data_IF_359908617305
#
_entry.id   IF_359908617305
#
_cell.length_a   1.000
_cell.length_b   1.000
_cell.length_c   1.000
_cell.angle_alpha   90.00
_cell.angle_beta   90.00
_cell.angle_gamma   90.00
#
_symmetry.space_group_name_H-M   'P 1'
#
loop_
_entity.id
_entity.type
_entity.pdbx_description
1 polymer ?
#
# COMPACT_ATOMS: atom_id res chain seq x y z
N UNK A 1 30.65 5.76 -48.86
CA UNK A 1 29.97 6.97 -48.90
C UNK A 1 30.06 7.38 -47.34
N UNK A 2 31.39 7.91 -46.62
CA UNK A 2 31.31 7.96 -45.15
C UNK A 2 30.77 8.92 -44.55
N UNK A 3 30.41 8.59 -43.17
CA UNK A 3 29.62 9.88 -42.44
C UNK A 3 30.93 10.41 -41.72
N UNK A 4 30.63 12.01 -42.07
CA UNK A 4 31.31 12.91 -41.20
C UNK A 4 31.42 13.28 -40.12
N UNK A 5 32.05 13.33 -38.87
CA UNK A 5 32.07 13.50 -37.27
C UNK A 5 32.08 14.76 -37.02
N UNK A 6 31.51 15.05 -36.54
CA UNK A 6 31.74 16.86 -35.66
C UNK A 6 31.71 16.98 -34.50
N UNK A 7 33.20 17.00 -33.85
CA UNK A 7 33.09 17.55 -32.63
C UNK A 7 33.04 18.99 -31.90
N UNK A 8 31.67 19.12 -31.36
CA UNK A 8 31.92 20.64 -30.82
C UNK A 8 32.61 20.34 -28.76
N UNK A 9 34.06 20.87 -28.58
CA UNK A 9 34.50 21.32 -27.69
C UNK A 9 34.14 22.23 -26.54
N UNK A 10 34.34 21.59 -25.08
CA UNK A 10 34.15 22.29 -23.96
C UNK A 10 34.76 23.65 -23.70
N UNK A 11 33.90 24.73 -23.16
CA UNK A 11 34.76 25.56 -22.46
C UNK A 11 34.58 25.67 -20.98
N UNK A 12 34.99 25.74 -20.28
CA UNK A 12 35.28 25.84 -18.53
C UNK A 12 35.12 27.87 -18.63
N UNK A 13 34.46 28.04 -17.58
CA UNK A 13 34.66 29.09 -17.00
C UNK A 13 34.54 29.14 -15.38
N UNK A 14 35.75 29.13 -14.33
CA UNK A 14 35.78 29.46 -13.57
C UNK A 14 35.42 31.43 -12.81
N UNK A 15 34.85 31.19 -11.80
CA UNK A 15 35.05 32.45 -10.73
C UNK A 15 34.92 32.40 -9.40
N UNK A 16 35.80 32.44 -8.56
CA UNK A 16 36.23 33.36 -7.36
C UNK A 16 35.63 33.97 -6.85
N UNK A 17 35.30 34.53 -6.02
CA UNK A 17 34.86 35.64 -4.78
C UNK A 17 34.33 35.64 -3.74
N UNK A 18 34.27 35.44 -2.21
CA UNK A 18 35.33 36.33 -1.51
C UNK A 18 34.22 36.30 -0.18
N UNK A 19 34.98 36.15 0.49
CA UNK A 19 34.90 35.91 2.31
C UNK A 19 34.14 37.57 2.90
N UNK A 20 33.42 37.49 3.18
CA UNK A 20 33.75 38.59 4.51
C UNK A 20 32.95 37.75 5.58
N UNK A 21 34.17 38.28 7.05
CA UNK A 21 33.94 37.95 8.39
C UNK A 21 33.20 39.33 8.55
N UNK A 22 32.24 39.31 9.81
CA UNK A 22 32.26 40.22 10.93
C UNK A 22 31.93 39.80 12.31
N UNK A 23 32.52 39.97 13.27
CA UNK A 23 32.48 39.31 14.72
C UNK A 23 32.60 41.36 15.47
N UNK A 24 30.99 40.99 16.24
CA UNK A 24 31.27 41.92 17.01
C UNK A 24 30.66 41.24 18.40
N UNK A 25 31.89 41.32 19.32
CA UNK A 25 31.26 41.32 20.98
C UNK A 25 30.82 42.76 21.77
N UNK A 26 29.86 42.09 22.43
CA UNK A 26 29.84 43.56 23.11
C UNK A 26 28.99 42.75 25.10
N UNK A 27 30.25 42.99 26.12
CA UNK A 27 30.04 43.03 27.25
C UNK A 27 29.01 43.73 27.78
N UNK A 28 28.47 43.57 29.10
CA UNK A 28 27.70 44.63 29.84
C UNK A 28 27.42 43.80 31.36
N UNK A 29 28.10 44.53 32.32
CA UNK A 29 27.92 43.87 33.01
C UNK A 29 27.00 44.79 34.41
N UNK A 30 26.60 43.54 35.51
CA UNK A 30 26.11 44.39 36.75
C UNK A 30 24.64 44.97 37.10
N UNK A 31 24.32 44.02 38.30
CA UNK A 31 23.38 44.68 39.40
C UNK A 31 22.18 43.88 39.88
N UNK A 32 22.79 43.43 41.11
CA UNK A 32 22.31 42.75 42.25
C UNK A 32 21.38 42.89 42.61
N UNK A 33 20.05 42.55 43.19
CA UNK A 33 18.87 43.13 43.91
C UNK A 33 18.27 41.99 44.57
N UNK A 34 18.21 41.43 45.67
CA UNK A 34 17.66 40.64 46.70
C UNK A 34 15.97 41.16 46.76
N UNK A 35 15.19 40.62 46.56
CA UNK A 35 13.53 40.69 46.85
C UNK A 35 13.28 39.68 47.12
N UNK A 36 12.85 38.94 48.33
CA UNK A 36 12.02 37.45 48.38
C UNK A 36 10.72 38.24 48.65
N UNK A 37 9.97 37.49 47.84
CA UNK A 37 8.52 37.75 47.90
C UNK A 37 7.70 35.80 46.97
N UNK A 38 7.34 35.54 48.38
CA UNK A 38 6.16 34.37 48.63
C UNK A 38 5.56 34.12 47.47
N UNK A 39 6.15 33.18 47.08
CA UNK A 39 4.73 33.16 45.35
C UNK A 39 3.76 31.80 46.28
N UNK A 40 2.34 31.99 46.53
CA UNK A 40 1.26 31.22 46.71
C UNK A 40 0.89 30.92 45.45
N UNK A 41 1.45 29.40 45.47
CA UNK A 41 1.21 28.49 44.38
C UNK A 41 -0.36 28.20 43.98
N UNK A 42 -0.58 28.95 42.68
CA UNK A 42 -2.20 28.55 42.56
C UNK A 42 -1.83 27.15 41.64
N UNK A 43 -2.51 26.13 42.05
CA UNK A 43 -2.97 24.87 41.73
C UNK A 43 -3.61 25.04 40.11
N UNK A 44 -2.83 25.05 39.10
CA UNK A 44 -3.88 24.77 37.63
C UNK A 44 -4.18 23.34 37.87
N UNK A 45 -5.20 23.32 37.87
CA UNK A 45 -6.19 21.90 37.44
C UNK A 45 -5.90 21.79 36.11
N UNK A 46 -5.67 20.57 36.50
CA UNK A 46 -5.17 19.82 35.18
C UNK A 46 -6.88 19.61 34.50
N UNK A 47 -6.81 20.23 33.15
CA UNK A 47 -8.03 20.42 32.78
C UNK A 47 -8.28 18.87 32.25
N UNK A 48 -9.68 17.94 32.46
CA UNK A 48 -10.06 16.32 32.41
C UNK A 48 -9.91 16.56 30.96
N UNK A 49 -8.94 14.80 30.49
CA UNK A 49 -8.58 14.35 29.34
C UNK A 49 -10.02 13.94 28.75
N UNK A 50 -10.03 14.64 27.67
CA UNK A 50 -11.35 14.39 26.77
C UNK A 50 -10.85 12.79 26.82
N UNK A 51 -11.73 11.80 27.39
CA UNK A 51 -11.86 10.29 26.53
C UNK A 51 -12.54 10.69 25.29
N UNK A 52 -11.69 10.74 23.89
CA UNK A 52 -12.46 10.72 22.70
C UNK A 52 -13.37 9.22 22.36
N UNK A 53 -15.06 9.96 22.46
CA UNK A 53 -15.57 8.91 22.32
C UNK A 53 -15.45 8.45 20.85
N UNK A 54 -15.42 7.25 21.07
CA UNK A 54 -15.27 6.05 20.07
C UNK A 54 -16.08 6.64 18.98
N UNK A 55 -15.66 6.63 17.95
CA UNK A 55 -16.00 7.49 16.84
C UNK A 55 -17.01 6.11 16.11
N UNK A 56 -18.23 6.42 15.69
CA UNK A 56 -18.60 4.81 15.75
C UNK A 56 -18.75 4.70 14.06
N UNK A 57 -18.42 3.69 14.29
CA UNK A 57 -17.68 3.30 12.69
C UNK A 57 -18.86 2.81 11.29
N UNK A 58 -18.64 2.89 10.63
CA UNK A 58 -19.87 2.46 9.35
C UNK A 58 -20.71 1.03 9.97
N UNK A 59 -21.79 1.57 9.60
CA UNK A 59 -22.98 0.65 10.46
C UNK A 59 -22.34 -0.85 9.66
N UNK A 60 -22.63 -1.66 10.59
CA UNK A 60 -22.36 -3.41 10.69
C UNK A 60 -21.13 -3.76 10.64
N UNK A 61 -19.66 -2.65 10.62
CA UNK A 61 -18.36 -2.60 10.39
C UNK A 61 -17.95 -3.89 11.95
N UNK A 62 -17.12 -4.36 12.05
CA UNK A 62 -16.76 -4.73 13.03
C UNK A 62 -15.49 -3.91 13.83
N UNK A 63 -15.90 -3.80 15.26
CA UNK A 63 -15.49 -2.85 16.02
C UNK A 63 -13.86 -3.12 15.81
N UNK A 64 -12.91 -1.75 15.60
CA UNK A 64 -11.95 -1.45 15.90
C UNK A 64 -10.93 -2.35 16.77
N UNK A 65 -10.28 -3.37 17.26
CA UNK A 65 -9.65 -4.04 18.17
C UNK A 65 -8.71 -2.68 19.34
N UNK A 66 -7.95 -1.63 18.33
CA UNK A 66 -7.34 -1.09 19.11
C UNK A 66 -7.32 0.60 18.30
N UNK A 67 -7.67 1.61 19.05
CA UNK A 67 -7.81 2.82 18.26
C UNK A 67 -6.55 3.24 17.73
N UNK A 68 -5.74 2.73 18.26
CA UNK A 68 -3.90 3.14 18.34
C UNK A 68 -3.65 2.26 17.14
N UNK A 69 -4.14 1.32 16.58
CA UNK A 69 -3.42 0.32 15.56
C UNK A 69 -4.57 -0.20 14.83
N UNK A 70 -4.73 0.18 13.88
CA UNK A 70 -5.99 -0.04 12.65
C UNK A 70 -5.17 -1.86 12.07
N UNK A 71 -4.17 -1.90 12.40
CA UNK A 71 -3.95 -3.52 11.97
C UNK A 71 -3.81 -4.54 13.51
N UNK A 72 -3.53 -4.16 14.30
CA UNK A 72 -4.36 -4.74 15.75
C UNK A 72 -4.36 -5.93 15.58
N UNK A 73 -5.39 -6.81 14.74
CA UNK A 73 -5.55 -7.96 14.36
C UNK A 73 -4.53 -8.86 13.63
N UNK A 74 -3.79 -8.48 12.88
CA UNK A 74 -2.39 -8.93 11.92
C UNK A 74 -1.22 -8.99 12.49
N UNK A 75 -1.33 -9.48 13.60
CA UNK A 75 -0.31 -9.80 14.30
C UNK A 75 0.24 -11.00 13.87
N UNK A 76 0.50 -11.56 14.37
CA UNK A 76 1.03 -13.37 14.23
C UNK A 76 0.64 -14.04 15.12
N UNK A 77 -0.20 -15.36 14.69
CA UNK A 77 -0.64 -16.38 15.59
C UNK A 77 -2.36 -15.96 15.20
N UNK A 78 -2.83 -14.62 15.02
CA UNK A 78 -4.13 -14.29 14.71
C UNK A 78 -4.92 -14.35 14.00
N UNK A 79 -4.94 -15.72 13.03
CA UNK A 79 -5.79 -15.68 12.10
C UNK A 79 -7.24 -16.12 12.66
N UNK A 80 -7.96 -15.53 12.19
CA UNK A 80 -9.34 -15.70 11.75
C UNK A 80 -9.64 -17.51 11.91
N UNK A 81 -10.99 -18.21 12.33
CA UNK A 81 -11.35 -19.13 12.71
C UNK A 81 -11.97 -20.12 11.18
N UNK A 82 -12.19 -19.07 10.67
CA UNK A 82 -12.53 -19.61 8.99
C UNK A 82 -11.05 -19.74 8.11
N UNK A 83 -10.15 -19.08 8.36
CA UNK A 83 -8.51 -20.07 8.03
C UNK A 83 -8.06 -21.01 8.69
N UNK A 84 -8.39 -21.09 9.49
CA UNK A 84 -7.63 -21.82 10.09
C UNK A 84 -7.69 -23.28 10.10
N UNK A 85 -6.42 -23.62 9.60
CA UNK A 85 -6.06 -24.86 8.76
C UNK A 85 -6.19 -24.77 7.65
N UNK A 86 -6.20 -23.80 6.58
CA UNK A 86 -6.13 -23.88 5.42
C UNK A 86 -4.53 -24.09 5.12
N UNK A 87 -4.20 -24.54 4.01
CA UNK A 87 -2.12 -24.61 3.66
C UNK A 87 -1.96 -23.30 3.32
N UNK A 88 -0.66 -22.53 3.72
CA UNK A 88 -0.06 -21.27 3.12
C UNK A 88 0.30 -21.16 1.93
N UNK A 89 0.09 -21.08 1.81
CA UNK A 89 0.38 -20.74 -0.20
C UNK A 89 0.78 -18.89 -0.83
N UNK A 90 1.54 -19.14 -1.78
CA UNK A 90 1.75 -17.77 -2.36
C UNK A 90 1.13 -17.88 -4.07
N UNK A 91 -0.20 -17.01 -4.36
CA UNK A 91 -0.46 -16.78 -5.26
C UNK A 91 -0.16 -15.72 -6.04
N UNK A 92 0.32 -16.17 -7.35
CA UNK A 92 1.29 -15.27 -8.29
C UNK A 92 0.65 -15.22 -9.50
N UNK A 93 -0.50 -13.98 -9.58
CA UNK A 93 -1.17 -13.45 -11.22
C UNK A 93 -0.02 -12.84 -11.69
N UNK A 94 0.31 -14.21 -13.26
CA UNK A 94 0.88 -13.81 -14.13
C UNK A 94 0.21 -12.90 -15.62
N UNK A 95 0.11 -11.98 -15.72
CA UNK A 95 -0.64 -10.84 -16.18
C UNK A 95 -0.31 -11.26 -17.85
N UNK A 96 0.81 -11.52 -18.07
CA UNK A 96 1.10 -11.69 -19.51
C UNK A 96 0.88 -13.55 -20.21
N UNK A 97 0.69 -14.41 -19.15
CA UNK A 97 0.91 -15.60 -19.39
C UNK A 97 -1.05 -16.59 -19.11
N UNK A 98 -1.82 -15.17 -18.38
CA UNK A 98 -2.87 -16.07 -18.11
C UNK A 98 -3.18 -16.88 -17.25
N UNK A 99 -2.06 -16.96 -16.15
CA UNK A 99 -2.33 -17.80 -15.08
C UNK A 99 -1.76 -17.61 -13.21
N UNK A 100 -1.93 -18.18 -13.14
CA UNK A 100 -1.93 -17.90 -11.17
C UNK A 100 -0.95 -19.05 -10.58
N UNK A 101 0.55 -19.26 -10.57
CA UNK A 101 1.43 -19.39 -10.19
C UNK A 101 1.38 -19.83 -8.78
N UNK A 102 1.26 -21.28 -8.04
CA UNK A 102 1.33 -21.39 -6.65
C UNK A 102 2.42 -21.94 -6.29
N UNK A 103 2.80 -20.82 -5.02
CA UNK A 103 4.12 -21.46 -4.33
C UNK A 103 3.59 -22.37 -3.23
N UNK A 104 4.63 -22.93 -2.58
CA UNK A 104 4.91 -23.33 -1.28
C UNK A 104 5.63 -22.28 -0.62
N UNK A 105 5.48 -21.65 0.45
CA UNK A 105 6.56 -20.63 1.29
C UNK A 105 7.43 -21.93 2.30
N UNK A 106 7.00 -22.62 2.45
CA UNK A 106 7.97 -23.33 3.18
C UNK A 106 9.48 -24.23 2.28
N UNK A 107 8.52 -24.90 1.19
CA UNK A 107 10.38 -25.17 0.22
C UNK A 107 10.10 -24.35 -0.59
N UNK A 108 9.70 -23.25 -1.01
CA UNK A 108 9.91 -21.97 -2.04
C UNK A 108 9.67 -22.73 -3.59
N UNK A 109 9.09 -23.56 -3.11
CA UNK A 109 8.53 -24.20 -5.01
C UNK A 109 7.42 -24.01 -5.43
N UNK A 110 7.29 -23.84 -6.58
CA UNK A 110 6.06 -23.85 -7.90
C UNK A 110 5.50 -25.30 -7.59
N UNK A 111 4.04 -25.50 -7.10
CA UNK A 111 3.80 -26.68 -6.90
C UNK A 111 2.70 -26.78 -7.84
N UNK A 112 2.24 -25.47 -8.27
CA UNK A 112 0.94 -25.56 -9.38
C UNK A 112 1.39 -23.94 -10.07
N UNK A 113 0.45 -24.27 -11.45
CA UNK A 113 -0.04 -23.71 -12.49
C UNK A 113 -1.38 -23.60 -13.01
N UNK A 114 -2.16 -22.44 -12.40
CA UNK A 114 -3.51 -22.46 -12.64
C UNK A 114 -3.93 -21.44 -14.52
N UNK A 115 -4.94 -21.96 -15.03
CA UNK A 115 -5.18 -21.34 -16.17
C UNK A 115 -6.20 -20.63 -15.48
N UNK A 116 -6.17 -19.30 -16.00
CA UNK A 116 -6.82 -18.05 -15.39
C UNK A 116 -7.54 -17.58 -16.60
N UNK A 117 -8.48 -16.23 -16.55
CA UNK A 117 -8.41 -15.33 -17.81
C UNK A 117 -8.01 -14.42 -17.74
N UNK A 118 -7.89 -13.85 -19.28
CA UNK A 118 -6.93 -12.50 -19.70
C UNK A 118 -6.49 -11.69 -19.05
N UNK A 119 -5.15 -11.44 -18.87
CA UNK A 119 -4.84 -10.13 -17.90
C UNK A 119 -5.09 -10.25 -16.36
N UNK A 120 -4.53 -11.51 -15.85
CA UNK A 120 -4.58 -11.05 -14.62
C UNK A 120 -4.34 -10.45 -13.71
N UNK A 121 -4.32 -9.29 -12.51
CA UNK A 121 -3.99 -8.21 -12.21
C UNK A 121 -3.50 -8.95 -10.86
N UNK A 122 -4.30 -9.25 -9.87
CA UNK A 122 -4.14 -9.31 -8.60
C UNK A 122 -5.14 -10.41 -7.93
N UNK A 123 -4.59 -11.04 -7.05
CA UNK A 123 -5.36 -12.30 -6.20
C UNK A 123 -5.78 -11.69 -5.10
N UNK A 124 -7.26 -11.63 -4.33
CA UNK A 124 -7.57 -10.55 -3.53
C UNK A 124 -8.20 -11.77 -2.97
N UNK A 125 -7.93 -11.44 -1.56
CA UNK A 125 -8.95 -12.57 -0.50
C UNK A 125 -10.36 -11.67 -0.10
N UNK A 126 -11.57 -12.39 -0.39
CA UNK A 126 -13.02 -11.95 -0.08
C UNK A 126 -12.96 -11.43 1.11
N UNK A 127 -13.95 -10.77 2.02
CA UNK A 127 -14.26 -10.06 3.13
C UNK A 127 -14.09 -10.89 4.17
N UNK A 128 -14.96 -12.51 3.66
CA UNK A 128 -15.58 -13.47 4.75
C UNK A 128 -14.15 -14.59 4.62
N UNK A 129 -12.95 -14.06 4.12
CA UNK A 129 -11.81 -14.60 3.89
C UNK A 129 -11.91 -16.06 3.22
N UNK A 130 -13.16 -16.30 2.82
CA UNK A 130 -13.64 -18.03 2.12
C UNK A 130 -12.82 -17.96 0.51
N UNK A 131 -12.91 -16.72 -0.06
CA UNK A 131 -12.63 -16.81 -1.79
C UNK A 131 -11.50 -16.44 -1.77
N UNK A 132 -10.42 -16.81 -2.59
CA UNK A 132 -9.30 -15.79 -3.54
C UNK A 132 -10.17 -15.23 -4.92
N UNK A 133 -9.72 -14.55 -5.09
CA UNK A 133 -10.41 -13.96 -6.21
C UNK A 133 -9.30 -13.34 -7.24
N UNK A 134 -9.31 -13.76 -8.48
CA UNK A 134 -7.77 -13.98 -9.45
C UNK A 134 -9.01 -12.70 -10.02
N UNK A 135 -7.97 -11.11 -10.50
CA UNK A 135 -9.11 -10.14 -11.46
C UNK A 135 -8.32 -10.14 -12.67
N UNK A 136 -8.90 -10.91 -13.69
CA UNK A 136 -9.09 -10.86 -15.04
C UNK A 136 -9.34 -9.53 -15.66
N UNK A 137 -8.22 -8.67 -15.85
CA UNK A 137 -8.66 -7.74 -16.80
C UNK A 137 -9.25 -7.11 -17.61
N UNK A 138 -8.43 -7.73 -18.09
CA UNK A 138 -9.10 -7.93 -20.35
C UNK A 138 -9.55 -9.10 -19.87
N UNK A 139 -9.44 -9.88 -19.09
CA UNK A 139 -11.34 -11.36 -19.49
C UNK A 139 -12.36 -10.69 -18.85
N UNK A 140 -12.55 -9.48 -18.46
CA UNK A 140 -13.50 -9.32 -18.13
C UNK A 140 -13.92 -10.39 -17.38
N UNK A 141 -13.52 -10.66 -16.51
CA UNK A 141 -13.90 -11.69 -15.14
C UNK A 141 -12.87 -12.00 -13.65
N UNK A 142 -13.82 -12.05 -12.92
CA UNK A 142 -13.10 -12.71 -11.87
C UNK A 142 -12.94 -14.70 -11.62
N UNK A 143 -12.12 -14.67 -11.41
CA UNK A 143 -12.10 -16.33 -11.19
C UNK A 143 -11.75 -16.76 -9.81
N UNK A 144 -12.81 -17.22 -9.18
CA UNK A 144 -12.53 -17.88 -8.26
C UNK A 144 -12.10 -18.91 -7.20
N UNK A 145 -10.53 -18.63 -6.64
CA UNK A 145 -9.89 -19.85 -6.30
C UNK A 145 -10.40 -20.51 -4.82
N UNK A 146 -10.65 -21.28 -4.30
CA UNK A 146 -10.78 -21.88 -2.70
C UNK A 146 -9.36 -22.30 -2.55
N UNK A 147 -9.34 -21.21 -1.28
CA UNK A 147 -7.87 -21.34 -0.95
C UNK A 147 -7.40 -22.57 0.07
N UNK A 148 -8.66 -23.60 0.54
CA UNK A 148 -8.78 -24.46 1.31
C UNK A 148 -7.79 -25.60 0.31
N UNK A 149 -8.58 -25.75 -0.88
CA UNK A 149 -8.11 -27.08 -1.85
C UNK A 149 -6.91 -26.20 -3.05
N UNK A 150 -7.02 -25.43 -2.94
CA UNK A 150 -5.96 -24.03 -4.44
C UNK A 150 -7.21 -24.51 -5.49
N UNK A 151 -8.01 -25.25 -5.45
CA UNK A 151 -9.11 -25.16 -6.71
C UNK A 151 -9.94 -23.86 -7.24
N UNK A 152 -9.74 -23.71 -8.64
CA UNK A 152 -10.01 -22.80 -9.21
C UNK A 152 -11.59 -23.02 -9.47
N UNK A 153 -12.52 -22.35 -9.49
CA UNK A 153 -14.30 -22.06 -9.69
C UNK A 153 -14.43 -21.79 -11.50
N UNK A 154 -15.51 -22.06 -11.44
CA UNK A 154 -15.98 -21.35 -12.69
C UNK A 154 -15.66 -19.63 -12.95
N UNK A 155 -15.72 -18.68 -13.56
CA UNK A 155 -15.07 -17.47 -13.72
C UNK A 155 -16.68 -16.66 -13.64
N UNK A 156 -16.83 -15.58 -12.86
CA UNK A 156 -17.78 -14.92 -12.95
C UNK A 156 -17.37 -13.70 -13.94
N UNK A 157 -18.42 -13.23 -14.22
CA UNK A 157 -18.28 -11.70 -15.75
C UNK A 157 -18.44 -10.99 -14.96
N UNK A 158 -17.20 -10.04 -14.75
CA UNK A 158 -17.22 -8.17 -13.98
C UNK A 158 -16.13 -7.51 -15.41
N UNK A 159 -16.86 -6.61 -15.21
CA UNK A 159 -16.38 -5.91 -16.43
C UNK A 159 -15.23 -4.62 -16.05
N UNK A 160 -13.98 -5.12 -16.49
CA UNK A 160 -12.93 -4.25 -16.27
C UNK A 160 -12.65 -4.38 -14.48
N UNK A 161 -12.47 -4.91 -14.21
CA UNK A 161 -12.12 -5.64 -12.86
C UNK A 161 -10.22 -5.56 -12.62
N UNK A 162 -10.11 -4.59 -12.52
CA UNK A 162 -8.29 -4.01 -12.65
C UNK A 162 -8.27 -4.69 -11.13
N UNK A 163 -8.49 -4.01 -9.79
CA UNK A 163 -8.32 -4.32 -8.96
C UNK A 163 -10.25 -4.48 -7.88
N UNK A 164 -9.87 -5.33 -7.30
CA UNK A 164 -11.39 -5.33 -5.72
C UNK A 164 -11.19 -5.11 -4.75
N UNK A 165 -12.12 -4.12 -4.43
CA UNK A 165 -12.11 -3.95 -2.27
C UNK A 165 -13.09 -4.55 -1.66
N UNK A 166 -13.09 -4.44 -0.51
CA UNK A 166 -14.37 -4.79 0.19
C UNK A 166 -14.83 -3.90 1.05
N UNK A 167 -16.04 -2.87 1.25
CA UNK A 167 -16.32 -2.49 2.31
C UNK A 167 -15.81 -3.17 3.46
N UNK A 168 -15.70 -1.96 4.93
CA UNK A 168 -15.06 -2.50 6.12
C UNK A 168 -16.46 -3.40 6.65
N UNK A 169 -17.84 -3.05 6.26
CA UNK A 169 -18.82 -3.87 6.92
C UNK A 169 -19.27 -5.13 6.05
N UNK A 170 -18.51 -5.35 4.85
CA UNK A 170 -18.82 -6.63 3.98
C UNK A 170 -20.26 -6.57 3.12
N UNK A 171 -20.44 -5.04 3.28
CA UNK A 171 -21.90 -5.17 2.66
C UNK A 171 -21.82 -5.26 1.07
N UNK A 172 -20.66 -4.79 0.85
CA UNK A 172 -20.35 -4.63 -0.85
C UNK A 172 -18.59 -5.03 -1.37
N UNK A 173 -18.81 -5.71 -2.57
CA UNK A 173 -17.37 -6.19 -3.19
C UNK A 173 -16.95 -4.30 -3.93
N UNK A 174 -16.08 -3.71 -4.55
CA UNK A 174 -15.75 -2.54 -5.03
C UNK A 174 -14.67 -2.76 -6.18
N UNK A 175 -15.20 -3.34 -7.34
CA UNK A 175 -14.15 -3.16 -8.67
C UNK A 175 -13.66 -1.75 -8.74
N UNK A 176 -12.31 -1.83 -8.89
CA UNK A 176 -11.63 -0.78 -9.25
C UNK A 176 -11.79 -0.91 -11.50
N UNK A 177 -12.67 -0.62 -11.87
CA UNK A 177 -12.80 -0.39 -13.43
C UNK A 177 -11.74 0.67 -13.95
N UNK A 178 -10.82 0.62 -14.00
CA UNK A 178 -9.77 1.50 -14.15
C UNK A 178 -9.87 2.35 -15.70
N UNK A 179 -10.47 1.04 -16.73
CA UNK A 179 -10.43 1.62 -18.35
C UNK A 179 -11.98 2.40 -18.19
N UNK A 180 -13.21 2.26 -17.57
CA UNK A 180 -14.46 2.20 -17.96
C UNK A 180 -14.60 3.74 -17.03
N UNK A 181 -13.20 3.91 -16.32
CA UNK A 181 -13.38 4.82 -15.17
C UNK A 181 -14.41 5.18 -13.79
N UNK A 182 -14.56 4.13 -13.36
CA UNK A 182 -15.85 3.77 -12.80
C UNK A 182 -15.10 2.92 -11.32
N UNK A 183 -16.28 3.20 -10.20
CA UNK A 183 -15.69 2.31 -8.67
C UNK A 183 -17.59 1.60 -9.16
N UNK A 184 -17.06 0.20 -8.93
CA UNK A 184 -18.69 -0.43 -9.36
C UNK A 184 -18.46 -1.59 -7.87
N UNK A 185 -19.79 -0.86 -7.43
CA UNK A 185 -20.06 -1.62 -6.19
C UNK A 185 -21.21 -2.87 -6.49
N UNK A 186 -20.51 -3.83 -6.05
CA UNK A 186 -21.19 -5.29 -6.10
C UNK A 186 -21.37 -5.93 -4.77
N UNK A 187 -22.71 -7.12 -5.26
CA UNK A 187 -22.45 -8.06 -3.90
C UNK A 187 -21.61 -8.37 -3.45
N UNK A 188 -20.65 -8.88 -2.00
CA UNK A 188 -19.43 -9.94 -2.27
C UNK A 188 -19.54 -10.61 -2.55
N UNK A 189 -20.61 -11.79 -2.41
CA UNK A 189 -20.34 -12.79 -2.73
C UNK A 189 -20.78 -13.64 -4.20
N UNK A 190 -21.78 -12.84 -5.07
CA UNK A 190 -22.48 -12.91 -6.09
C UNK A 190 -21.59 -12.50 -7.74
N UNK A 191 -21.00 -11.38 -7.03
CA UNK A 191 -20.04 -10.05 -8.07
C UNK A 191 -21.59 -9.36 -8.90
N UNK A 192 -22.53 -9.58 -8.23
CA UNK A 192 -23.71 -9.12 -8.98
C UNK A 192 -23.84 -7.25 -9.14
N UNK A 193 -23.75 -6.59 -10.05
CA UNK A 193 -23.65 -5.35 -9.78
C UNK A 193 -24.90 -4.36 -9.47
N UNK A 194 -24.48 -3.72 -8.19
CA UNK A 194 -25.50 -2.90 -7.29
C UNK A 194 -25.37 -1.37 -7.74
N UNK A 195 -24.46 -0.76 -7.44
CA UNK A 195 -24.56 0.47 -8.44
C UNK A 195 -22.65 0.63 -9.29
N UNK A 196 -22.85 1.89 -9.85
CA UNK A 196 -21.05 2.54 -10.19
C UNK A 196 -21.44 3.87 -10.14
N UNK A 197 -20.20 4.35 -9.71
CA UNK A 197 -20.14 6.36 -9.85
C UNK A 197 -18.91 6.06 -10.66
N UNK A 198 -19.49 6.59 -11.60
CA UNK A 198 -18.21 7.70 -12.29
C UNK A 198 -16.97 8.26 -11.72
N UNK A 199 -15.76 8.32 -11.76
CA UNK A 199 -14.48 9.08 -11.22
C UNK A 199 -14.19 10.04 -12.35
N UNK A 200 -13.86 11.12 -12.08
CA UNK A 200 -13.06 11.98 -12.94
C UNK A 200 -11.60 11.72 -13.41
N UNK A 201 -11.59 10.99 -13.03
CA UNK A 201 -9.51 11.20 -13.34
C UNK A 201 -9.55 9.19 -14.18
N UNK A 202 -8.68 9.09 -14.60
CA UNK A 202 -7.93 8.16 -15.62
C UNK A 202 -6.90 6.86 -14.38
N UNK A 203 -7.03 5.61 -14.75
CA UNK A 203 -6.33 4.48 -13.89
C UNK A 203 -6.99 4.71 -12.62
N UNK A 204 -7.98 4.79 -12.38
CA UNK A 204 -8.78 4.75 -11.02
C UNK A 204 -8.13 2.96 -10.80
N UNK A 205 -7.11 2.54 -9.39
CA UNK A 205 -6.14 1.48 -9.23
C UNK A 205 -6.14 0.86 -7.80
N UNK A 206 -6.03 1.58 -7.08
CA UNK A 206 -5.83 1.05 -5.38
C UNK A 206 -6.64 1.75 -4.46
N UNK A 207 -6.74 1.67 -3.24
CA UNK A 207 -7.02 2.07 -2.18
C UNK A 207 -6.71 1.75 -0.29
N UNK A 208 -7.05 2.33 0.28
CA UNK A 208 -7.17 2.18 1.81
C UNK A 208 -8.39 2.36 2.41
N UNK A 209 -9.09 2.12 3.39
CA UNK A 209 -10.36 2.91 4.07
C UNK A 209 -9.95 3.43 5.43
N UNK A 210 -10.37 4.65 5.60
CA UNK A 210 -10.49 5.02 7.03
C UNK A 210 -10.71 4.57 8.30
N UNK A 211 -10.39 4.30 9.23
CA UNK A 211 -10.14 3.41 10.45
C UNK A 211 -11.52 3.55 11.05
N UNK A 212 -12.31 4.23 10.74
CA UNK A 212 -14.37 3.92 10.63
C UNK A 212 -14.77 3.42 9.41
N UNK A 213 -14.15 3.20 8.79
CA UNK A 213 -14.40 2.71 7.61
C UNK A 213 -15.28 3.97 6.93
N UNK A 214 -15.83 4.54 6.89
CA UNK A 214 -16.68 5.87 6.69
C UNK A 214 -16.21 6.25 4.81
N UNK A 215 -14.93 6.56 4.80
CA UNK A 215 -14.26 6.91 3.60
C UNK A 215 -13.44 5.54 3.60
N UNK A 216 -12.65 6.12 1.70
CA UNK A 216 -11.65 5.62 1.51
C UNK A 216 -10.79 6.34 0.83
N UNK A 217 -9.47 6.13 0.37
CA UNK A 217 -8.72 7.10 -0.57
C UNK A 217 -8.55 5.98 -1.50
N UNK A 218 -8.13 6.81 -2.77
CA UNK A 218 -8.22 6.03 -4.35
C UNK A 218 -7.33 6.71 -4.91
N UNK A 219 -5.99 6.01 -5.75
CA UNK A 219 -4.98 6.49 -6.71
C UNK A 219 -5.72 6.48 -7.73
N UNK A 220 -5.12 7.52 -8.22
CA UNK A 220 -5.50 7.62 -10.36
C UNK A 220 -4.26 8.00 -10.87
N UNK A 221 -3.50 6.71 -11.18
CA UNK A 221 -2.59 6.27 -12.03
C UNK A 221 -2.14 7.67 -12.76
N UNK A 222 -2.91 7.52 -14.05
CA UNK A 222 -2.91 8.02 -15.02
C UNK A 222 -3.30 9.95 -14.92
N UNK A 223 -3.67 10.45 -14.28
CA UNK A 223 -4.36 11.74 -13.41
C UNK A 223 -3.48 12.51 -12.42
N UNK A 224 -2.40 11.82 -11.94
CA UNK A 224 -1.48 12.17 -11.09
C UNK A 224 -2.73 12.59 -10.36
N UNK A 225 -3.89 11.83 -9.27
CA UNK A 225 -4.77 12.47 -8.77
C UNK A 225 -4.86 11.61 -7.60
N UNK A 226 -5.59 12.00 -5.93
CA UNK A 226 -6.16 10.85 -5.22
C UNK A 226 -7.54 11.44 -5.05
N UNK A 227 -8.73 10.58 -4.81
CA UNK A 227 -9.69 10.68 -4.45
C UNK A 227 -9.89 10.50 -2.93
N UNK A 228 -11.15 10.77 -2.81
CA UNK A 228 -11.55 10.40 -0.87
C UNK A 228 -13.55 10.46 -1.97
N UNK A 229 -13.49 8.66 -1.24
CA UNK A 229 -14.81 8.29 -1.34
C UNK A 229 -15.45 7.89 -0.15
N UNK A 230 -16.58 8.60 0.10
CA UNK A 230 -17.63 8.13 1.07
C UNK A 230 -18.43 6.92 0.63
N UNK A 231 -17.77 6.01 1.51
CA UNK A 231 -18.34 4.91 1.85
C UNK A 231 -19.95 4.07 1.43
N UNK A 232 -20.40 5.04 2.39
CA UNK A 232 -22.10 4.77 2.47
C UNK A 232 -22.65 5.22 1.14
N UNK A 233 -22.52 6.45 1.15
CA UNK A 233 -23.20 7.42 0.25
C UNK A 233 -22.97 6.82 -1.55
N UNK A 234 -21.57 6.34 -1.49
CA UNK A 234 -20.83 6.00 -2.93
C UNK A 234 -21.08 7.42 -3.85
N UNK A 235 -20.05 8.02 -3.19
CA UNK A 235 -20.25 9.79 -3.64
C UNK A 235 -18.07 9.83 -3.59
N UNK A 236 -17.92 10.91 -4.68
CA UNK A 236 -16.70 11.40 -4.45
C UNK A 236 -16.65 12.87 -3.85
N UNK A 237 -16.18 12.33 -2.62
CA UNK A 237 -15.92 13.95 -1.66
C UNK A 237 -14.95 14.68 -1.42
N UNK A 238 -14.16 14.45 -2.19
CA UNK A 238 -12.90 15.13 -2.23
C UNK A 238 -11.87 14.80 -3.43
N UNK A 239 -11.30 15.97 -3.90
CA UNK A 239 -10.45 15.43 -5.36
C UNK A 239 -8.76 16.28 -4.85
N UNK A 240 -7.47 15.85 -5.15
CA UNK A 240 -5.99 16.19 -4.89
C UNK A 240 -5.14 15.79 -5.70
N UNK A 241 -5.05 17.22 -6.37
CA UNK A 241 -4.14 16.78 -6.96
C UNK A 241 -2.40 16.87 -6.40
N UNK A 242 -1.91 15.84 -6.98
CA UNK A 242 -0.47 16.06 -6.74
C UNK A 242 0.66 17.01 -7.44
N UNK A 243 1.03 17.54 -6.61
CA UNK A 243 1.92 18.82 -6.92
C UNK A 243 3.17 18.43 -8.36
N UNK A 244 3.56 17.15 -8.39
CA UNK A 244 4.36 17.02 -9.06
C UNK A 244 3.79 16.56 -10.68
N UNK A 245 4.29 17.42 -11.91
CA UNK A 245 3.77 16.81 -12.95
C UNK A 245 3.83 15.23 -13.77
N UNK A 246 3.04 14.72 -14.02
CA UNK A 246 2.96 13.41 -14.42
C UNK A 246 3.42 12.35 -13.29
N UNK A 247 3.16 12.31 -11.79
CA UNK A 247 2.82 11.63 -10.83
C UNK A 247 2.26 10.64 -11.34
N UNK A 248 2.52 9.54 -10.91
CA UNK A 248 1.53 8.04 -11.08
C UNK A 248 1.54 6.94 -9.93
N UNK A 249 0.55 7.86 -8.96
CA UNK A 249 0.59 7.30 -7.53
C UNK A 249 -0.36 6.00 -8.27
N UNK A 250 0.15 4.85 -6.57
CA UNK A 250 -0.15 3.16 -6.98
C UNK A 250 -1.13 2.82 -5.67
N UNK A 251 -0.28 2.28 -5.06
CA UNK A 251 -0.54 1.64 -3.75
C UNK A 251 -0.55 2.65 -2.68
N UNK A 252 -1.78 2.38 -1.59
CA UNK A 252 -2.38 3.14 -0.68
C UNK A 252 -2.57 2.54 0.14
N UNK A 253 -1.44 3.11 1.27
CA UNK A 253 -1.87 2.13 2.76
C UNK A 253 -1.83 3.32 4.01
N UNK A 254 -2.91 3.39 4.90
CA UNK A 254 -3.29 3.62 6.17
C UNK A 254 -1.85 3.47 7.03
N UNK A 255 -1.50 4.48 7.78
CA UNK A 255 -0.94 4.22 9.16
C UNK A 255 -1.48 3.25 10.27
N UNK A 256 -0.95 3.02 10.83
CA UNK A 256 -1.07 1.89 11.86
C UNK A 256 -2.38 2.73 13.28
N UNK A 257 -1.90 4.18 13.28
CA UNK A 257 -2.52 5.15 14.05
C UNK A 257 -3.71 5.91 13.38
N UNK A 258 -4.14 5.42 12.04
CA UNK A 258 -4.99 5.37 10.96
C UNK A 258 -5.38 7.04 10.60
N UNK A 259 -4.27 7.87 11.08
CA UNK A 259 -4.82 9.66 10.45
C UNK A 259 -3.48 9.95 9.16
N UNK A 260 -2.87 9.31 8.68
CA UNK A 260 -1.87 9.37 7.61
C UNK A 260 -2.11 8.35 6.35
N UNK A 261 -2.43 8.70 5.74
CA UNK A 261 -1.99 7.45 4.12
C UNK A 261 -1.25 8.16 3.13
N UNK A 262 -0.29 7.02 3.05
CA UNK A 262 0.97 6.70 2.29
C UNK A 262 0.33 6.15 0.84
N UNK A 263 1.20 6.91 -0.53
CA UNK A 263 0.70 6.69 -1.58
C UNK A 263 2.32 6.75 -2.13
N UNK A 264 2.06 5.11 -2.33
CA UNK A 264 3.67 5.24 -3.47
C UNK A 264 3.06 5.57 -4.83
N UNK A 265 4.27 6.50 -5.46
CA UNK A 265 4.33 6.28 -6.36
C UNK A 265 5.65 6.44 -7.47
N UNK A 266 5.51 5.73 -8.73
CA UNK A 266 6.01 5.80 -9.81
C UNK A 266 7.17 6.75 -9.83
N UNK A 267 6.58 7.54 -10.23
CA UNK A 267 7.28 8.47 -11.47
C UNK A 267 8.06 9.84 -10.43
N UNK A 268 7.25 10.13 -9.21
CA UNK A 268 7.50 10.64 -7.94
C UNK A 268 8.59 9.96 -7.23
N UNK A 269 9.33 8.40 -7.72
CA UNK A 269 10.03 8.06 -6.90
C UNK A 269 10.16 7.73 -5.76
N UNK A 270 8.73 8.05 -4.58
CA UNK A 270 8.59 8.19 -3.81
C UNK A 270 7.36 8.09 -2.71
N UNK A 271 6.84 8.32 -1.71
CA UNK A 271 5.88 7.62 -1.16
C UNK A 271 5.09 9.26 -0.94
N UNK A 272 4.09 9.28 -1.20
CA UNK A 272 3.27 11.01 -0.81
C UNK A 272 2.60 10.59 0.56
N UNK A 273 2.71 11.52 1.27
CA UNK A 273 2.05 11.39 2.75
C UNK A 273 1.09 12.23 2.80
N UNK A 274 -0.36 11.69 3.14
CA UNK A 274 -1.36 12.51 2.97
C UNK A 274 -2.03 12.39 4.50
N UNK A 275 -2.40 13.49 5.15
CA UNK A 275 -3.51 13.38 5.93
C UNK A 275 -4.94 12.99 5.92
N UNK A 276 -5.23 12.18 5.84
CA UNK A 276 -6.46 11.48 5.71
C UNK A 276 -7.99 12.49 6.07
N UNK A 277 -7.99 13.13 7.44
CA UNK A 277 -8.86 13.90 7.74
C UNK A 277 -8.95 15.67 6.96
N UNK A 278 -7.70 15.85 6.66
CA UNK A 278 -8.07 17.40 6.26
C UNK A 278 -7.76 17.30 4.46
N UNK A 279 -7.08 16.03 4.10
CA UNK A 279 -7.33 15.85 2.84
C UNK A 279 -6.53 16.86 1.72
N UNK A 280 -5.51 17.54 2.37
CA UNK A 280 -4.91 18.66 1.73
C UNK A 280 -3.71 18.14 0.70
N UNK A 281 -3.11 18.81 0.27
CA UNK A 281 -1.75 18.84 -0.47
C UNK A 281 -0.44 17.84 0.28
N UNK A 282 -0.31 16.86 -0.17
CA UNK A 282 0.10 15.68 0.41
C UNK A 282 1.99 16.43 -0.11
N UNK A 283 2.34 15.98 1.40
CA UNK A 283 4.51 16.02 1.11
C UNK A 283 4.97 14.76 0.80
N UNK A 284 5.68 14.70 -0.20
CA UNK A 284 6.46 14.26 -0.43
C UNK A 284 7.81 13.32 -0.18
N UNK A 285 7.74 11.86 0.28
CA UNK A 285 9.21 11.16 1.01
C UNK A 285 9.60 10.72 -0.52
N UNK A 286 11.03 10.67 -0.64
CA UNK A 286 11.90 9.87 -1.34
C UNK A 286 12.19 8.62 -0.96
N UNK A 287 11.94 7.62 -1.89
CA UNK A 287 11.93 6.31 -1.18
C UNK A 287 13.47 5.43 -2.50
N UNK A 288 13.18 5.53 -3.41
CA UNK A 288 13.60 4.66 -4.43
C UNK A 288 12.78 5.20 -5.94
N UNK A 289 13.40 4.40 -6.76
CA UNK A 289 13.09 4.79 -8.49
C UNK A 289 11.97 4.07 -8.41
N UNK A 290 10.93 4.19 -8.95
CA UNK A 290 9.50 3.49 -9.44
C UNK A 290 9.08 2.58 -7.72
N UNK A 291 8.73 3.49 -6.73
CA UNK A 291 8.30 3.14 -5.68
C UNK A 291 6.68 2.68 -6.15
N UNK A 292 6.12 1.41 -5.30
CA UNK A 292 4.67 0.52 -6.10
C UNK A 292 4.15 0.32 -4.81
N UNK A 293 4.34 -0.77 -3.96
CA UNK A 293 3.91 -1.50 -2.94
C UNK A 293 4.58 -1.39 -1.59
N UNK A 294 3.35 -1.42 -1.00
CA UNK A 294 3.21 -0.78 0.96
C UNK A 294 3.07 -1.75 1.54
N UNK A 295 3.83 -2.10 2.22
CA UNK A 295 3.38 -3.48 2.90
C UNK A 295 3.67 -3.08 4.95
N UNK A 296 2.70 -3.23 5.63
CA UNK A 296 3.44 -3.21 7.01
C UNK A 296 3.23 -4.41 7.58
N UNK A 297 4.36 -4.18 8.49
CA UNK A 297 5.09 -5.77 9.39
C UNK A 297 3.94 -5.74 10.28
N UNK A 298 4.38 -7.22 10.96
CA UNK A 298 3.25 -8.09 11.65
C UNK A 298 2.95 -6.97 12.89
N UNK A 299 3.94 -6.24 13.68
CA UNK A 299 3.92 -5.45 14.55
C UNK A 299 3.66 -3.99 14.52
N UNK A 300 3.32 -3.49 13.48
CA UNK A 300 2.95 -2.25 12.80
C UNK A 300 3.97 -1.11 13.59
N UNK A 301 5.14 -1.41 13.27
CA UNK A 301 6.23 -0.60 13.87
C UNK A 301 7.00 -0.12 12.37
N UNK A 302 7.01 -0.91 11.28
CA UNK A 302 8.05 -0.65 9.91
C UNK A 302 7.03 -0.72 8.66
N UNK A 303 6.95 -0.36 7.70
CA UNK A 303 6.28 -0.37 6.64
C UNK A 303 7.04 -0.51 5.52
N UNK A 304 7.34 -1.48 4.74
CA UNK A 304 8.37 -1.96 3.19
C UNK A 304 7.45 -1.71 1.87
N UNK A 305 8.13 -0.73 1.13
CA UNK A 305 8.41 0.09 0.47
C UNK A 305 8.83 -0.62 -0.87
N UNK A 306 8.37 -1.34 -1.96
CA UNK A 306 8.68 -1.65 -2.91
C UNK A 306 8.83 -0.83 -4.10
N UNK A 307 10.61 -0.75 -4.02
CA UNK A 307 11.25 0.28 -5.86
C UNK A 307 11.25 -0.72 -6.87
N UNK A 308 10.32 -0.74 -7.17
CA UNK A 308 10.25 -1.61 -8.77
C UNK A 308 11.03 -0.77 -9.83
N UNK A 309 11.86 -0.14 -10.17
CA UNK A 309 12.05 0.66 -10.79
C UNK A 309 13.96 0.79 -11.00
N UNK A 310 14.35 0.60 -9.68
CA UNK A 310 15.62 0.35 -8.98
C UNK A 310 16.43 -1.72 -8.14
N UNK A 311 14.93 -1.87 -8.22
CA UNK A 311 15.71 -3.49 -7.59
C UNK A 311 15.37 -3.32 -5.62
N UNK A 312 15.46 -2.37 -4.88
CA UNK A 312 15.13 -2.45 -4.10
C UNK A 312 13.88 -2.07 -3.37
N UNK A 313 14.33 -2.51 -1.76
CA UNK A 313 12.79 -2.15 -0.43
C UNK A 313 12.94 -1.17 -0.09
N UNK A 314 12.97 0.46 0.47
CA UNK A 314 13.05 0.90 1.16
C UNK A 314 11.94 0.47 2.95
N UNK A 315 12.56 0.60 4.15
CA UNK A 315 12.38 0.60 5.13
C UNK A 315 11.52 1.75 6.13
N UNK A 316 10.03 1.89 6.06
CA UNK A 316 10.11 3.13 6.79
C UNK A 316 9.61 2.71 8.75
N UNK A 317 9.80 3.15 9.24
CA UNK A 317 10.39 3.47 10.84
C UNK A 317 8.84 4.23 11.26
N UNK A 318 7.45 4.03 11.47
CA UNK A 318 6.19 4.58 11.96
C UNK A 318 6.38 5.55 12.88
N UNK A 319 7.76 4.82 14.53
CA UNK A 319 7.82 5.94 15.76
C UNK A 319 8.75 7.43 15.54
N UNK A 320 9.54 6.39 14.08
CA UNK A 320 10.72 6.97 13.94
C UNK A 320 10.49 8.60 12.68
N UNK A 321 9.12 8.31 12.30
CA UNK A 321 8.55 8.99 11.10
C UNK A 321 10.04 9.04 10.01
N UNK A 322 10.42 8.19 9.56
CA UNK A 322 11.91 8.16 8.68
C UNK A 322 12.02 6.54 8.35
N UNK A 323 12.60 7.03 6.82
CA UNK A 323 13.11 5.51 6.57
C UNK A 323 14.51 5.30 7.01
N UNK A 324 14.87 4.38 7.29
CA UNK A 324 15.63 3.42 8.35
C UNK A 324 16.55 2.62 7.65
N UNK A 325 16.22 1.86 6.71
CA UNK A 325 17.19 0.75 6.02
C UNK A 325 16.59 0.83 4.48
N UNK A 326 17.39 0.53 3.60
CA UNK A 326 17.15 0.14 2.15
C UNK A 326 18.06 -1.20 2.04
N UNK A 327 17.24 -1.97 1.38
CA UNK A 327 17.82 -3.36 1.02
C UNK A 327 17.76 -3.58 -0.18
N UNK A 328 18.93 -4.54 -1.20
CA UNK A 328 18.83 -3.93 -2.35
C UNK A 328 19.14 -5.56 -3.01
N UNK A 329 17.97 -5.85 -3.88
CA UNK A 329 18.18 -7.18 -4.59
C UNK A 329 19.22 -7.32 -4.94
N UNK A 330 20.24 -8.83 -4.73
CA UNK A 330 20.89 -9.12 -5.15
C UNK A 330 20.85 -8.91 -6.75
N UNK A 331 21.85 -9.10 -7.75
CA UNK A 331 22.00 -8.89 -9.56
C UNK A 331 20.70 -7.95 -9.86
N UNK A 332 19.41 -7.17 -8.98
CA UNK A 332 18.75 -6.61 -9.39
C UNK A 332 17.63 -6.82 -8.93
N UNK A 333 16.43 -6.41 -9.94
CA UNK A 333 15.04 -7.03 -9.89
C UNK A 333 14.34 -6.25 -9.91
N UNK A 334 13.01 -6.66 -9.99
CA UNK A 334 11.84 -5.16 -10.05
C UNK A 334 10.60 -5.75 -9.18
N UNK A 335 10.70 -5.42 -7.97
CA UNK A 335 10.24 -6.10 -6.96
C UNK A 335 8.91 -5.14 -6.46
N UNK A 336 7.28 -5.58 -6.79
CA UNK A 336 6.30 -4.84 -7.29
C UNK A 336 5.72 -5.28 -6.42
N UNK A 337 4.24 -5.94 -6.28
CA UNK A 337 3.39 -5.88 -5.64
C UNK A 337 3.21 -7.57 -4.54
N UNK A 338 3.05 -7.19 -3.24
CA UNK A 338 2.89 -9.06 -2.61
C UNK A 338 2.47 -8.33 -1.46
N UNK A 339 3.10 -9.19 -0.42
CA UNK A 339 2.11 -9.55 1.24
C UNK A 339 3.61 -9.97 2.23
N UNK A 340 3.26 -9.85 3.23
CA UNK A 340 3.99 -10.38 4.47
C UNK A 340 3.24 -12.03 4.76
N UNK A 341 4.27 -12.91 5.01
CA UNK A 341 3.82 -13.78 5.69
C UNK A 341 3.43 -13.56 7.12
N UNK A 342 2.31 -14.67 6.90
CA UNK A 342 1.43 -14.80 8.40
C UNK A 342 2.12 -15.09 9.32
N UNK A 343 3.26 -15.14 10.08
CA UNK A 343 4.43 -15.10 11.26
C UNK A 343 5.33 -13.92 11.14
N UNK A 344 5.20 -12.80 9.81
CA UNK A 344 5.63 -11.60 9.59
C UNK A 344 7.21 -11.40 9.32
N UNK A 345 7.61 -13.05 9.23
CA UNK A 345 9.43 -13.26 8.59
C UNK A 345 9.77 -12.95 7.40
N UNK A 346 8.77 -13.06 5.92
CA UNK A 346 9.18 -12.91 5.04
C UNK A 346 8.29 -11.94 4.63
N UNK A 347 8.49 -11.15 3.49
CA UNK A 347 8.62 -10.30 2.65
C UNK A 347 8.27 -10.87 1.40
N UNK A 348 6.96 -11.12 0.81
CA UNK A 348 7.15 -11.97 -0.30
C UNK A 348 6.71 -10.79 -1.63
N UNK A 349 7.06 -10.49 -2.85
CA UNK A 349 7.34 -9.68 -3.95
C UNK A 349 7.03 -10.16 -5.14
N UNK A 350 6.05 -9.78 -5.70
CA UNK A 350 6.46 -10.48 -7.46
C UNK A 350 7.87 -9.16 -8.13
N UNK A 351 8.22 -10.07 -9.12
CA UNK A 351 9.52 -9.84 -10.16
C UNK A 351 8.38 -9.11 -11.06
N UNK A 352 7.95 -8.06 -11.43
CA UNK A 352 7.09 -7.70 -12.35
C UNK A 352 7.83 -7.67 -14.22
N UNK A 353 9.11 -7.83 -13.87
CA UNK A 353 9.76 -7.34 -15.37
C UNK A 353 10.67 -8.64 -15.27
N UNK A 354 10.92 -9.00 -14.31
CA UNK A 354 11.88 -10.40 -14.28
C UNK A 354 10.95 -11.96 -14.53
N UNK A 355 10.23 -12.17 -14.61
CA UNK A 355 9.29 -13.52 -13.89
C UNK A 355 9.76 -13.64 -13.18
N UNK A 356 9.93 -13.43 -12.06
CA UNK A 356 10.00 -14.00 -10.73
C UNK A 356 9.22 -13.79 -9.43
N UNK A 357 9.81 -14.30 -8.43
CA UNK A 357 8.98 -13.87 -7.08
C UNK A 357 10.44 -13.90 -6.24
N UNK A 358 10.42 -12.69 -5.16
CA UNK A 358 11.13 -12.61 -4.24
C UNK A 358 10.38 -12.98 -3.09
N UNK A 359 11.14 -14.03 -2.52
CA UNK A 359 11.25 -14.15 -0.75
C UNK A 359 12.31 -13.38 -0.33
N UNK A 360 11.94 -12.16 1.15
CA UNK A 360 13.25 -11.43 1.76
C UNK A 360 12.54 -11.65 3.35
N UNK A 361 13.67 -11.72 4.09
CA UNK A 361 13.54 -11.72 5.12
C UNK A 361 13.57 -10.29 6.01
N UNK A 362 12.09 -10.01 6.29
CA UNK A 362 11.91 -9.02 7.18
C UNK A 362 12.38 -8.30 8.17
N UNK A 363 13.54 -9.07 8.45
CA UNK A 363 14.53 -8.61 9.84
C UNK A 363 15.98 -7.81 9.28
N UNK A 364 16.01 -8.96 8.38
CA UNK A 364 17.93 -8.86 7.68
C UNK A 364 17.53 -7.90 6.11
N UNK A 365 16.56 -8.15 5.82
CA UNK A 365 16.33 -7.97 3.90
C UNK A 365 17.22 -8.56 2.81
N UNK A 366 17.69 -9.88 3.46
CA UNK A 366 18.29 -10.76 2.87
C UNK A 366 17.61 -11.65 2.38
N UNK A 367 17.53 -11.80 0.65
CA UNK A 367 17.08 -12.61 -0.40
C UNK A 367 16.90 -13.99 -0.03
N UNK A 368 15.67 -14.75 0.30
CA UNK A 368 15.76 -16.28 0.63
C UNK A 368 15.34 -16.95 -0.22
N UNK A 369 14.93 -16.72 -1.07
CA UNK A 369 14.45 -17.19 -1.97
C UNK A 369 14.34 -16.31 -3.77
N UNK A 370 14.78 -16.67 -4.57
CA UNK A 370 14.15 -16.40 -6.11
C UNK A 370 13.61 -16.98 -6.95
N UNK A 371 12.57 -17.20 -7.74
CA UNK A 371 11.71 -18.42 -8.14
C UNK A 371 10.84 -17.91 -8.99
N UNK A 372 11.56 -18.57 -9.97
CA UNK A 372 10.93 -18.35 -11.41
C UNK A 372 9.36 -18.39 -11.83
N UNK A 373 8.36 -17.77 -12.18
CA UNK A 373 7.33 -17.57 -12.41
C UNK A 373 6.87 -17.82 -13.85
N UNK A 374 5.19 -17.52 -14.32
CA UNK A 374 4.90 -16.66 -15.46
C UNK A 374 4.92 -15.53 -15.96
N UNK A 375 5.50 -15.28 -16.99
CA UNK A 375 5.42 -13.89 -17.54
C UNK A 375 4.58 -12.48 -16.54
N UNK A 376 5.14 -11.61 -16.98
CA UNK A 376 4.50 -10.67 -15.84
C UNK A 376 4.24 -10.31 -14.42
N UNK A 377 4.56 -11.11 -13.32
CA UNK A 377 3.43 -11.31 -11.97
C UNK A 377 3.42 -10.29 -11.54
N UNK A 378 2.13 -9.76 -10.83
CA UNK A 378 1.80 -8.74 -10.32
C UNK A 378 1.37 -9.37 -8.93
N UNK A 379 0.11 -8.34 -8.54
CA UNK A 379 -0.33 -8.34 -7.02
C UNK A 379 -0.38 -9.81 -6.68
N UNK A 380 0.10 -10.61 -5.71
CA UNK A 380 0.20 -11.46 -5.20
C UNK A 380 -0.39 -11.89 -3.73
N UNK A 381 -1.01 -12.73 -3.43
CA UNK A 381 -1.70 -12.97 -2.38
C UNK A 381 -0.96 -13.93 -1.80
N UNK A 382 -0.41 -13.91 -0.29
CA UNK A 382 0.45 -14.49 0.43
C UNK A 382 -0.98 -14.65 1.51
N UNK A 383 -1.31 -16.53 1.61
CA UNK A 383 -2.83 -16.63 2.14
C UNK A 383 -2.67 -18.07 2.61
N UNK A 384 -2.89 -18.33 4.12
CA UNK A 384 -3.69 -17.63 4.96
C UNK A 384 -3.40 -16.46 5.26
N UNK A 385 -3.68 -15.18 6.04
CA UNK A 385 -3.13 -14.14 6.64
C UNK A 385 -3.54 -13.82 8.14
N UNK A 386 -3.32 -13.49 8.84
CA UNK A 386 -3.88 -12.95 10.21
C UNK A 386 -4.86 -11.64 9.86
N UNK A 387 -6.08 -11.55 10.79
CA UNK A 387 -6.95 -10.83 10.49
C UNK A 387 -8.56 -11.32 10.62
N UNK A 388 -9.37 -10.52 11.26
CA UNK A 388 -10.45 -10.76 10.93
C UNK A 388 -11.69 -10.82 9.74
N UNK A 389 -11.14 -10.09 8.93
CA UNK A 389 -11.84 -9.76 8.04
C UNK A 389 -11.09 -8.80 6.93
N UNK A 390 -10.73 -9.26 5.41
CA UNK A 390 -9.90 -9.01 4.40
C UNK A 390 -10.61 -7.50 3.36
N UNK A 391 -10.03 -6.13 3.62
CA UNK A 391 -10.66 -4.94 3.16
C UNK A 391 -10.35 -5.32 1.13
N UNK A 392 -9.51 -6.53 0.89
CA UNK A 392 -9.28 -6.55 -0.37
C UNK A 392 -7.83 -6.24 -0.65
N UNK A 393 -7.69 -6.28 -2.10
CA UNK A 393 -6.23 -5.85 -2.58
C UNK A 393 -5.36 -6.95 -1.95
N UNK A 394 -3.90 -7.09 -2.34
CA UNK A 394 -3.04 -8.19 -1.77
C UNK A 394 -2.78 -8.28 -0.23
N UNK A 395 -3.42 -7.73 0.48
CA UNK A 395 -2.88 -7.55 1.99
C UNK A 395 -3.67 -6.40 2.92
N UNK A 396 -4.43 -5.85 2.53
CA UNK A 396 -5.47 -5.21 3.24
C UNK A 396 -6.34 -5.87 4.31
N UNK A 397 -5.63 -6.36 5.69
CA UNK A 397 -6.58 -6.91 6.94
C UNK A 397 -7.01 -5.92 7.74
N UNK A 398 -8.06 -6.71 8.35
CA UNK A 398 -7.79 -5.54 9.65
C UNK A 398 -8.97 -6.89 10.89
#
# INVERSE_FOLDING_TARGET
MTPTTTSLTARTAALLGGVLLSLLAGCGSGGAGDDTTEARGTRTAAAPARTKQAVAGLEGMPPVLDPRDVYAANRPGMLSPTVKGYPSRVYVPNTNSNTVTVIDPETYRVIATIPVGVQPQHVVPSWDLKTLWVNNNRGHTLTPIDPATGVAGKPVEVHDPYNLYFTPNGKYAIVMASLDRELVFRDPHTMERKKAIPVPCYGVNHADFSPDGRYFVVSCEFSAQLLKVDTEKMEVIGRQKLPLKGAMPQDVKLSPDGRTFYIADMMAHGVWVLDGERFTEPALMPTGKGAHGLYVNRDSSEMFISNRGEGSISVFDFEQNRLTKKWWLPDGGSPDMGGVSSDGKVLWLSGRYHSEVYAVDTRTGEQLARIPVGSGPHGLAVYPQPGRYSLGHTGVFR
#
